data_IF_638067926203
#
_entry.id   IF_638067926203
#
_cell.length_a   1.000
_cell.length_b   1.000
_cell.length_c   1.000
_cell.angle_alpha   90.00
_cell.angle_beta   90.00
_cell.angle_gamma   90.00
#
_symmetry.space_group_name_H-M   'P 1'
#
loop_
_entity.id
_entity.type
_entity.pdbx_description
1 polymer ?
#
# COMPACT_ATOMS: atom_id res chain seq x y z
N UNK A 1 -3.48 13.36 -12.68
CA UNK A 1 -2.05 13.19 -11.66
C UNK A 1 -3.26 12.33 -10.83
N UNK A 2 -2.10 11.26 -10.21
CA UNK A 2 -3.09 10.64 -8.99
C UNK A 2 -3.84 9.18 -9.76
N UNK A 3 -2.39 8.64 -10.29
CA UNK A 3 -2.77 7.04 -11.28
C UNK A 3 -1.76 6.64 -10.25
N UNK A 4 -2.48 5.07 -9.91
CA UNK A 4 -1.79 3.86 -9.24
C UNK A 4 -1.67 2.63 -9.89
N UNK A 5 -0.54 2.12 -10.53
CA UNK A 5 -0.38 0.74 -11.25
C UNK A 5 0.09 0.02 -11.02
N UNK A 6 -0.46 -1.00 -11.25
CA UNK A 6 0.23 -2.19 -11.02
C UNK A 6 0.32 -3.42 -12.00
N UNK A 7 1.73 -3.78 -12.28
CA UNK A 7 2.34 -4.55 -13.36
C UNK A 7 2.11 -3.93 -14.82
N UNK A 8 1.86 -2.10 -14.98
CA UNK A 8 1.18 -2.11 -15.97
C UNK A 8 -0.52 -1.48 -16.03
N UNK A 9 -1.04 -2.32 -15.36
CA UNK A 9 -3.10 -2.30 -15.45
C UNK A 9 -2.75 -1.53 -13.78
N UNK A 10 -4.21 -0.91 -13.96
CA UNK A 10 -4.97 0.15 -13.31
C UNK A 10 -5.14 -1.01 -12.12
N UNK A 11 -5.24 -0.16 -10.61
CA UNK A 11 -5.71 -1.23 -9.79
C UNK A 11 -6.87 -1.35 -9.97
N UNK A 12 -7.86 -0.76 -10.38
CA UNK A 12 -8.55 -1.30 -10.14
C UNK A 12 -9.11 -2.86 -10.71
N UNK A 13 -8.36 -3.00 -11.80
CA UNK A 13 -8.46 -4.44 -12.28
C UNK A 13 -7.45 -5.26 -12.10
N UNK A 14 -6.98 -5.28 -10.49
CA UNK A 14 -6.35 -6.30 -9.48
C UNK A 14 -7.26 -7.35 -9.88
N UNK A 15 -6.55 -9.19 -9.61
CA UNK A 15 -7.24 -9.93 -9.49
C UNK A 15 -6.26 -11.03 -8.12
N UNK A 16 -7.10 -11.34 -7.51
CA UNK A 16 -8.87 -11.94 -7.53
C UNK A 16 -9.63 -10.90 -7.28
N UNK A 17 -10.99 -10.58 -7.84
CA UNK A 17 -11.52 -9.49 -7.64
C UNK A 17 -11.97 -9.56 -5.84
N UNK A 18 -12.19 -10.46 -4.85
CA UNK A 18 -12.69 -10.68 -3.62
C UNK A 18 -11.40 -9.96 -2.64
N UNK A 19 -10.45 -9.91 -3.05
CA UNK A 19 -9.21 -9.23 -2.70
C UNK A 19 -8.78 -7.91 -3.09
N UNK A 20 -9.51 -7.29 -4.07
CA UNK A 20 -9.27 -5.67 -4.60
C UNK A 20 -9.59 -4.79 -3.23
N UNK A 21 -10.54 -5.42 -2.55
CA UNK A 21 -10.69 -3.90 -0.80
C UNK A 21 -9.50 -3.82 -0.30
N UNK A 22 -8.41 -5.09 -0.14
CA UNK A 22 -7.22 -4.92 1.08
C UNK A 22 -6.49 -3.96 0.05
N UNK A 23 -6.34 -3.96 -1.49
CA UNK A 23 -5.20 -3.40 -1.93
C UNK A 23 -5.36 -1.65 -2.00
N UNK A 24 -6.97 -1.29 -1.49
CA UNK A 24 -7.79 0.00 -1.32
C UNK A 24 -7.99 0.70 -0.08
N UNK A 25 -7.17 -0.80 1.16
CA UNK A 25 -6.85 0.30 2.37
C UNK A 25 -6.38 1.43 3.02
N UNK A 26 -4.90 1.39 2.42
CA UNK A 26 -3.99 2.43 2.91
C UNK A 26 -4.48 3.47 1.99
N UNK A 27 -5.63 3.42 0.31
CA UNK A 27 -5.64 4.66 0.00
C UNK A 27 -6.89 5.33 0.37
N UNK A 28 -8.00 4.29 1.07
CA UNK A 28 -9.21 5.23 2.18
C UNK A 28 -8.55 5.13 2.97
N UNK A 29 -7.74 5.06 3.86
CA UNK A 29 -7.21 5.46 5.69
C UNK A 29 -6.90 6.84 5.09
N UNK A 30 -5.66 6.90 4.55
CA UNK A 30 -5.31 8.19 4.11
C UNK A 30 -6.12 9.34 3.30
N UNK A 31 -6.95 8.71 2.89
CA UNK A 31 -7.70 9.90 1.97
C UNK A 31 -7.56 9.82 0.75
N UNK A 32 -8.33 9.71 -0.26
CA UNK A 32 -7.93 9.73 -1.79
C UNK A 32 -7.60 11.11 -2.49
N UNK A 33 -7.87 11.78 -1.50
CA UNK A 33 -7.33 13.45 -1.94
C UNK A 33 -5.99 13.55 -1.97
N UNK A 34 -4.98 13.15 -0.96
CA UNK A 34 -3.91 13.10 -0.86
C UNK A 34 -3.15 12.38 -2.12
N UNK A 35 -3.94 11.55 -2.87
CA UNK A 35 -3.40 10.09 -3.84
C UNK A 35 -3.44 11.13 -5.09
N UNK A 36 -4.03 12.00 -5.13
CA UNK A 36 -4.24 13.12 -6.72
C UNK A 36 -3.14 13.01 -6.70
N UNK A 37 -2.04 13.86 -5.87
CA UNK A 37 -0.89 14.51 -6.52
C UNK A 37 0.72 12.79 -6.60
N UNK A 38 -0.24 11.87 -6.07
CA UNK A 38 0.89 11.01 -6.25
C UNK A 38 1.08 10.06 -7.64
N UNK A 39 1.82 9.70 -8.29
CA UNK A 39 2.20 8.59 -9.27
C UNK A 39 2.65 7.51 -9.06
N UNK A 40 1.95 6.33 -8.79
CA UNK A 40 2.29 5.19 -7.59
C UNK A 40 2.67 4.25 -9.10
N UNK A 41 4.05 3.61 -8.99
CA UNK A 41 3.72 2.09 -9.83
C UNK A 41 4.46 1.24 -9.38
N UNK A 42 3.77 0.26 -8.82
CA UNK A 42 4.11 -0.91 -8.18
C UNK A 42 4.30 -2.32 -9.36
N UNK A 43 6.11 -2.74 -8.90
CA UNK A 43 5.76 -4.24 -9.78
C UNK A 43 5.69 -5.55 -8.94
N UNK A 44 5.22 -6.56 -9.18
CA UNK A 44 5.12 -7.56 -8.00
C UNK A 44 5.63 -9.26 -8.61
N UNK A 45 6.49 -9.59 -8.20
CA UNK A 45 6.48 -11.32 -8.57
C UNK A 45 6.75 -11.90 -7.69
N UNK A 46 6.44 -13.37 -8.12
CA UNK A 46 6.92 -14.45 -7.29
C UNK A 46 5.49 -14.83 -6.09
N UNK A 47 5.40 -15.91 -5.34
CA UNK A 47 4.32 -16.01 -4.71
C UNK A 47 2.88 -16.27 -5.27
N UNK A 48 1.70 -16.53 -4.64
CA UNK A 48 0.34 -16.88 -5.44
C UNK A 48 -0.57 -15.34 -5.02
N UNK A 49 -1.79 -15.43 -5.58
CA UNK A 49 -2.06 -14.12 -5.87
C UNK A 49 -2.68 -13.33 -4.39
N UNK A 50 -2.92 -13.92 -2.96
CA UNK A 50 -3.39 -13.05 -2.53
C UNK A 50 -1.92 -13.02 -1.45
N UNK A 51 -0.78 -13.60 -1.24
CA UNK A 51 0.09 -13.34 -1.12
C UNK A 51 1.13 -12.14 -1.52
N UNK A 52 0.45 -11.83 -2.97
CA UNK A 52 1.39 -10.70 -3.90
C UNK A 52 -0.02 -9.43 -3.77
N UNK A 53 -1.63 -9.48 -3.37
CA UNK A 53 -2.40 -8.42 -2.84
C UNK A 53 -1.77 -7.81 -1.40
N UNK A 54 -1.27 -8.93 -0.53
CA UNK A 54 -0.89 -8.43 0.97
C UNK A 54 0.31 -7.46 0.82
N UNK A 55 1.29 -8.11 -0.26
CA UNK A 55 2.67 -7.49 -0.27
C UNK A 55 2.32 -5.96 -1.31
N UNK A 56 1.31 -5.72 -2.27
CA UNK A 56 1.11 -4.45 -2.67
C UNK A 56 0.14 -3.84 -1.54
N UNK A 57 -0.72 -3.88 -0.80
CA UNK A 57 -0.99 -3.32 0.45
C UNK A 57 -0.15 -2.50 0.99
N UNK A 58 1.30 -3.52 1.55
CA UNK A 58 2.19 -3.36 2.30
C UNK A 58 3.01 -2.14 1.85
N UNK A 59 3.55 -2.44 0.33
CA UNK A 59 4.30 -1.41 -0.42
C UNK A 59 3.53 0.11 -0.49
N UNK A 60 2.38 -0.11 -1.09
CA UNK A 60 1.45 1.30 -1.10
C UNK A 60 1.83 1.77 0.03
N UNK A 61 1.43 1.28 1.12
CA UNK A 61 1.46 1.75 2.77
C UNK A 61 2.72 2.38 3.31
N UNK A 62 3.68 1.76 2.84
CA UNK A 62 4.84 2.27 3.61
C UNK A 62 5.74 3.14 2.09
N UNK A 63 5.36 3.28 1.01
CA UNK A 63 5.75 4.40 -0.04
C UNK A 63 5.34 5.59 0.19
N UNK A 64 3.85 5.44 0.60
CA UNK A 64 3.22 7.17 1.15
C UNK A 64 4.48 7.53 2.36
N UNK A 65 4.30 6.78 3.54
CA UNK A 65 5.23 7.38 4.37
C UNK A 65 6.67 7.60 4.09
N UNK A 66 7.08 6.80 3.44
CA UNK A 66 8.78 7.52 3.11
C UNK A 66 8.67 8.46 2.09
N UNK A 67 7.63 9.11 1.57
CA UNK A 67 7.32 9.97 0.33
C UNK A 67 7.40 11.28 1.73
N UNK A 68 6.24 11.11 2.36
CA UNK A 68 6.15 12.06 3.26
C UNK A 68 7.72 12.51 3.84
N UNK A 69 8.44 11.43 4.65
CA UNK A 69 9.46 11.73 5.29
C UNK A 69 10.45 12.69 4.42
N UNK A 70 10.34 12.17 3.04
CA UNK A 70 11.44 13.15 2.40
C UNK A 70 10.96 14.36 1.57
N UNK A 71 9.48 14.40 1.32
CA UNK A 71 9.20 15.57 0.48
C UNK A 71 8.19 16.53 1.49
N UNK A 72 7.44 16.12 2.75
CA UNK A 72 6.93 16.76 3.58
C UNK A 72 7.46 16.74 4.79
N UNK A 73 6.70 17.18 6.34
CA UNK A 73 6.92 17.55 7.22
C UNK A 73 6.52 16.16 7.95
N UNK A 74 7.55 16.20 9.25
CA UNK A 74 8.05 15.09 10.33
C UNK A 74 6.05 15.01 10.64
N UNK A 75 5.61 15.94 11.05
CA UNK A 75 4.26 15.68 11.89
C UNK A 75 3.33 15.40 10.45
N UNK A 76 2.90 15.59 9.64
CA UNK A 76 2.32 14.66 8.63
C UNK A 76 3.22 13.14 8.54
N UNK A 77 4.31 12.76 8.39
CA UNK A 77 4.41 11.75 8.67
C UNK A 77 4.15 10.70 9.59
N UNK A 78 4.04 11.32 10.56
CA UNK A 78 3.66 10.64 11.96
C UNK A 78 2.45 10.48 12.23
N UNK A 79 1.79 11.68 11.88
CA UNK A 79 -0.04 11.27 11.26
C UNK A 79 -0.36 10.12 10.86
N UNK A 80 -0.23 9.83 9.60
CA UNK A 80 -0.35 9.05 8.71
C UNK A 80 0.10 7.82 8.89
N UNK A 81 1.21 7.64 9.70
CA UNK A 81 1.81 6.68 10.30
C UNK A 81 1.19 5.68 11.29
N UNK A 82 0.75 6.81 12.33
CA UNK A 82 -0.35 6.61 13.40
C UNK A 82 -1.79 5.90 12.86
N UNK A 83 -2.11 6.53 11.99
CA UNK A 83 -3.75 6.07 11.84
C UNK A 83 -3.55 4.60 11.04
N UNK A 84 -2.06 4.33 9.82
CA UNK A 84 -2.15 3.04 9.44
C UNK A 84 -1.74 2.16 10.00
N UNK A 85 -1.08 2.15 11.37
CA UNK A 85 -0.59 1.24 13.23
C UNK A 85 -2.39 0.80 13.30
N UNK A 86 -3.00 2.45 13.92
CA UNK A 86 -4.21 2.10 14.29
C UNK A 86 -5.05 0.68 13.86
N UNK A 87 -5.27 0.94 12.49
CA UNK A 87 -6.02 0.00 11.29
C UNK A 87 -5.38 -1.28 12.00
N UNK A 88 -4.06 -1.55 10.80
CA UNK A 88 -3.39 -2.74 11.10
C UNK A 88 -1.68 -2.19 11.29
N UNK A 89 -1.45 -3.12 12.51
CA UNK A 89 -0.04 -3.40 11.46
C UNK A 89 0.53 -3.99 10.73
N UNK A 90 0.31 -4.55 9.85
CA UNK A 90 0.54 -5.43 8.91
C UNK A 90 0.74 -4.35 7.67
N UNK A 91 0.07 -3.53 7.59
CA UNK A 91 0.39 -2.45 6.54
C UNK A 91 1.79 -2.09 6.53
N UNK A 92 2.62 -1.66 8.16
CA UNK A 92 3.73 -1.19 8.23
C UNK A 92 4.55 -2.48 8.29
N UNK A 93 4.49 -3.17 9.21
CA UNK A 93 5.39 -4.71 9.37
C UNK A 93 5.08 -5.77 8.69
N UNK A 94 5.80 -6.42 8.14
CA UNK A 94 5.98 -7.65 7.51
C UNK A 94 5.75 -8.78 7.77
N UNK A 95 4.95 -9.84 7.27
CA UNK A 95 4.70 -10.95 8.04
C UNK A 95 6.27 -12.14 8.01
N UNK A 96 6.97 -12.13 9.32
CA UNK A 96 7.84 -13.29 9.04
C UNK A 96 7.91 -14.72 9.06
N UNK A 97 6.30 -14.93 8.99
CA UNK A 97 6.23 -16.44 8.73
C UNK A 97 7.17 -17.25 7.07
N UNK A 98 7.11 -18.35 7.32
CA UNK A 98 7.86 -19.34 6.57
C UNK A 98 7.42 -20.12 6.28
N UNK A 99 7.31 -20.91 4.80
CA UNK A 99 7.53 -22.80 5.03
C UNK A 99 8.29 -23.67 6.01
N UNK A 100 8.16 -24.40 6.70
CA UNK A 100 8.99 -24.78 7.46
C UNK A 100 9.68 -25.93 6.23
N UNK A 101 11.31 -25.99 6.40
CA UNK A 101 12.24 -27.02 5.47
C UNK A 101 11.74 -28.08 5.08
#
# INVERSE_FOLDING_TARGET
KGNIRVNGKSLNVIEPISMRMKVWEPVLLLGQTRFQNYNIRCRVRGGGSPSQVIALRQAIAKAVIAFAQKFEDEATKRELKELLIQYDKGLLVADPRRCEP
#
